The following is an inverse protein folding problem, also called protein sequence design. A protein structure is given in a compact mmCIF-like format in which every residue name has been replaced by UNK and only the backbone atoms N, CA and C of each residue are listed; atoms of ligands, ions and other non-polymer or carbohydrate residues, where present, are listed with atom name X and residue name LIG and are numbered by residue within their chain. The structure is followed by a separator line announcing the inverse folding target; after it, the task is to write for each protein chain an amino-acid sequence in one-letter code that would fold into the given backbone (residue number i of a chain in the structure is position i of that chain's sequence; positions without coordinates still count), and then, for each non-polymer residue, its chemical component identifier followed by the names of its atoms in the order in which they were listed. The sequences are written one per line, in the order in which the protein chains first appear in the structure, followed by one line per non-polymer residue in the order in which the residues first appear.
data_IF_633612252648
#
_entry.id   IF_633612252648
#
_cell.length_a   1.000
_cell.length_b   1.000
_cell.length_c   1.000
_cell.angle_alpha   90.00
_cell.angle_beta   90.00
_cell.angle_gamma   90.00
#
_symmetry.space_group_name_H-M   'P 1'
#
loop_
_entity.id
_entity.type
_entity.pdbx_description
1 polymer ?
#
# COMPACT_ATOMS: atom_id res chain seq x y z
N UNK A 1 27.64 -12.11 15.66
CA UNK A 1 26.84 -11.83 14.41
C UNK A 1 25.38 -11.62 14.85
N UNK A 2 25.26 -9.89 14.23
CA UNK A 2 23.89 -9.37 14.43
C UNK A 2 22.73 -10.28 13.40
N UNK A 3 22.24 -10.83 14.00
CA UNK A 3 21.20 -11.69 13.13
C UNK A 3 19.75 -10.35 13.17
N UNK A 4 19.82 -9.57 11.62
CA UNK A 4 19.06 -9.16 10.95
C UNK A 4 17.58 -9.29 11.12
N UNK A 5 16.73 -7.86 11.47
CA UNK A 5 15.34 -7.81 11.72
C UNK A 5 14.62 -8.90 10.36
N UNK A 6 13.84 -9.97 10.49
CA UNK A 6 13.33 -10.99 9.83
C UNK A 6 12.42 -9.53 8.76
N UNK A 7 12.66 -9.92 7.33
CA UNK A 7 11.82 -8.94 6.42
C UNK A 7 10.55 -9.16 7.17
N UNK A 8 9.76 -10.10 7.04
CA UNK A 8 7.89 -9.82 7.48
C UNK A 8 7.81 -8.48 8.85
N UNK A 9 8.73 -8.34 9.64
CA UNK A 9 8.88 -7.08 10.75
C UNK A 9 9.06 -6.04 10.28
N UNK A 10 9.78 -6.01 8.89
CA UNK A 10 10.32 -4.25 8.63
C UNK A 10 9.09 -3.85 8.15
N UNK A 11 9.03 -2.02 7.80
CA UNK A 11 8.34 -1.19 7.68
C UNK A 11 8.06 -1.62 6.22
N UNK A 12 8.80 -1.86 5.13
CA UNK A 12 9.35 -1.75 3.70
C UNK A 12 8.50 -2.71 3.41
N UNK A 13 8.57 -4.34 4.02
CA UNK A 13 7.14 -5.22 3.95
C UNK A 13 5.70 -5.08 4.32
N UNK A 14 5.53 -4.28 5.41
CA UNK A 14 4.19 -3.54 6.20
C UNK A 14 3.72 -2.54 4.33
N UNK A 15 4.28 -1.82 4.38
CA UNK A 15 4.29 -0.61 2.97
C UNK A 15 4.12 -1.44 1.55
N UNK A 16 4.80 -2.85 1.23
CA UNK A 16 4.20 -3.81 0.18
C UNK A 16 2.83 -4.37 0.49
N UNK A 17 2.90 -4.80 1.75
CA UNK A 17 1.50 -5.49 1.77
C UNK A 17 0.73 -4.70 1.90
N UNK A 18 0.56 -2.93 2.60
CA UNK A 18 -0.52 -2.02 2.28
C UNK A 18 -0.65 -1.81 0.92
N UNK A 19 0.15 -1.75 -0.36
CA UNK A 19 0.10 -1.72 -1.69
C UNK A 19 -0.44 -2.84 -1.92
N UNK A 20 -0.12 -4.17 -2.16
CA UNK A 20 -0.73 -5.20 -2.64
C UNK A 20 -2.23 -5.70 -2.33
N UNK A 21 -2.38 -5.58 -0.75
CA UNK A 21 -4.20 -5.77 -0.08
C UNK A 21 -4.85 -4.60 -0.04
N UNK A 22 -6.39 -4.75 -0.13
CA UNK A 22 -7.29 -4.46 0.25
C UNK A 22 -7.58 -5.17 1.40
N UNK A 23 -8.24 -4.04 2.94
CA UNK A 23 -9.26 -4.49 3.60
C UNK A 23 -10.45 -4.42 2.95
N UNK A 24 -11.53 -5.76 3.08
CA UNK A 24 -12.86 -5.62 2.59
C UNK A 24 -13.26 -5.87 3.83
N UNK A 25 -14.83 -5.14 3.87
CA UNK A 25 -15.45 -6.07 5.09
C UNK A 25 -16.64 -6.64 4.34
N UNK A 26 -16.81 -7.73 4.81
CA UNK A 26 -17.91 -8.60 4.81
C UNK A 26 -19.14 -9.43 5.80
N UNK A 27 -19.88 -9.05 5.50
CA UNK A 27 -21.27 -9.71 6.20
C UNK A 27 -21.04 -11.13 6.33
N UNK A 28 -20.81 -12.39 7.03
CA UNK A 28 -21.14 -13.26 7.22
C UNK A 28 -22.60 -14.32 6.52
N UNK A 29 -22.01 -14.44 5.45
CA UNK A 29 -23.96 -14.65 5.18
C UNK A 29 -24.01 -16.34 5.32
N UNK A 30 -25.31 -16.63 5.70
CA UNK A 30 -26.05 -17.66 5.89
C UNK A 30 -25.72 -18.77 5.07
N UNK A 31 -25.66 -20.24 5.99
CA UNK A 31 -25.27 -20.93 5.68
C UNK A 31 -23.57 -21.56 4.93
N UNK A 32 -22.96 -21.03 5.66
CA UNK A 32 -21.41 -21.40 5.39
C UNK A 32 -21.38 -22.68 5.57
N UNK A 33 -20.51 -23.30 4.92
CA UNK A 33 -19.70 -25.00 4.98
C UNK A 33 -18.78 -24.81 6.63
N UNK A 34 -18.52 -26.37 6.57
CA UNK A 34 -17.46 -26.37 7.57
C UNK A 34 -16.41 -26.01 6.64
N UNK A 35 -16.08 -25.77 5.59
CA UNK A 35 -14.71 -24.94 5.56
C UNK A 35 -14.48 -23.10 5.29
N UNK A 36 -15.73 -22.63 5.42
CA UNK A 36 -16.03 -21.44 6.10
C UNK A 36 -16.08 -20.34 4.77
N UNK A 37 -15.73 -20.80 3.97
CA UNK A 37 -15.10 -20.21 2.95
C UNK A 37 -16.63 -19.30 1.54
N UNK A 38 -16.25 -18.36 1.37
CA UNK A 38 -17.00 -17.38 0.63
C UNK A 38 -16.30 -16.78 -0.64
N UNK A 39 -16.62 -16.82 -1.82
CA UNK A 39 -16.55 -16.61 -2.89
C UNK A 39 -17.16 -15.55 -3.27
N UNK A 40 -17.13 -14.28 -3.56
CA UNK A 40 -17.43 -12.94 -4.06
C UNK A 40 -16.43 -12.09 -5.15
N UNK A 41 -17.32 -11.21 -5.82
CA UNK A 41 -15.79 -10.68 -6.75
C UNK A 41 -16.07 -9.40 -6.52
N UNK A 42 -14.96 -8.83 -6.50
CA UNK A 42 -14.15 -7.69 -6.51
C UNK A 42 -13.17 -7.26 -7.27
N UNK A 43 -13.61 -5.80 -7.39
CA UNK A 43 -12.56 -5.69 -9.06
C UNK A 43 -12.67 -5.79 -10.03
N UNK A 44 -13.88 -6.60 -10.63
CA UNK A 44 -13.87 -8.06 -11.56
C UNK A 44 -13.18 -8.98 -11.34
N UNK A 45 -12.78 -9.23 -9.74
CA UNK A 45 -12.18 -10.45 -9.73
C UNK A 45 -13.09 -11.60 -9.21
N UNK A 46 -12.84 -12.71 -9.34
CA UNK A 46 -13.70 -13.73 -8.35
C UNK A 46 -12.76 -14.57 -7.12
N UNK A 47 -12.85 -14.19 -6.03
CA UNK A 47 -12.10 -14.22 -4.52
C UNK A 47 -12.71 -15.46 -3.97
N UNK A 48 -12.24 -16.05 -3.37
CA UNK A 48 -12.58 -17.00 -2.08
C UNK A 48 -11.43 -16.78 -0.71
N UNK A 49 -12.13 -16.50 0.04
CA UNK A 49 -11.21 -16.07 1.36
C UNK A 49 -12.73 -17.07 2.70
N UNK A 50 -11.33 -17.38 3.30
CA UNK A 50 -11.87 -18.39 4.63
C UNK A 50 -12.03 -17.47 5.68
N UNK A 51 -13.82 -17.32 6.20
CA UNK A 51 -14.31 -16.47 7.41
C UNK A 51 -13.27 -17.17 8.55
N UNK A 52 -12.64 -16.27 9.62
CA UNK A 52 -11.98 -16.52 10.83
C UNK A 52 -13.16 -17.20 11.42
N UNK A 53 -12.78 -18.18 12.79
CA UNK A 53 -13.78 -18.48 13.84
C UNK A 53 -13.92 -18.17 14.74
N UNK A 54 -15.25 -17.62 14.80
CA UNK A 54 -15.69 -16.72 16.30
C UNK A 54 -16.61 -16.10 15.86
N UNK A 55 -16.67 -15.64 14.29
CA UNK A 55 -17.77 -14.87 13.81
C UNK A 55 -19.02 -15.52 13.57
N UNK A 56 -20.49 -14.63 13.64
CA UNK A 56 -21.72 -15.32 13.82
C UNK A 56 -22.00 -14.83 12.17
N UNK A 57 -23.32 -15.33 11.69
CA UNK A 57 -23.95 -14.67 11.11
C UNK A 57 -24.40 -13.41 10.76
N UNK A 58 -24.27 -12.68 9.67
CA UNK A 58 -25.21 -11.19 9.87
C UNK A 58 -23.65 -10.48 10.72
N UNK A 59 -22.86 -11.35 11.22
CA UNK A 59 -21.59 -10.22 11.53
C UNK A 59 -20.26 -9.86 10.65
N UNK A 60 -20.05 -8.55 10.70
CA UNK A 60 -18.75 -8.23 9.99
C UNK A 60 -17.60 -8.74 10.25
N UNK A 61 -17.46 -9.17 9.04
CA UNK A 61 -15.59 -9.91 9.14
C UNK A 61 -14.56 -8.76 8.22
N UNK A 62 -13.42 -8.10 8.45
CA UNK A 62 -12.38 -7.62 7.74
C UNK A 62 -11.72 -8.74 6.90
N UNK A 63 -11.25 -8.68 5.98
CA UNK A 63 -10.55 -10.01 5.35
C UNK A 63 -9.79 -8.77 4.19
N UNK A 64 -8.28 -9.54 4.20
CA UNK A 64 -7.66 -8.78 3.46
C UNK A 64 -7.29 -9.65 2.15
N UNK A 65 -7.81 -8.65 0.96
CA UNK A 65 -7.81 -9.16 -0.35
C UNK A 65 -6.58 -8.37 -1.43
N UNK A 66 -5.77 -9.13 -2.69
CA UNK A 66 -4.95 -9.03 -3.06
C UNK A 66 -5.62 -7.60 -4.34
N UNK A 67 -4.86 -6.57 -4.48
CA UNK A 67 -5.44 -5.66 -5.27
C UNK A 67 -5.05 -6.30 -6.54
N UNK A 68 -5.82 -5.49 -7.59
CA UNK A 68 -5.42 -5.50 -9.16
C UNK A 68 -4.41 -4.60 -8.86
N UNK A 69 -4.38 -3.47 -8.49
CA UNK A 69 -3.77 -2.23 -8.51
C UNK A 69 -2.34 -2.34 -8.51
N UNK A 70 -1.52 -2.19 -9.32
CA UNK A 70 0.19 -2.20 -9.26
C UNK A 70 0.45 -1.51 -8.16
N UNK A 71 1.98 -1.34 -7.76
CA UNK A 71 2.65 -0.94 -7.28
C UNK A 71 2.41 0.47 -7.69
N UNK A 72 2.63 1.45 -6.52
CA UNK A 72 2.80 2.89 -7.63
C UNK A 72 4.43 2.99 -8.44
N UNK A 73 5.16 2.17 -8.03
CA UNK A 73 6.50 2.47 -8.72
C UNK A 73 6.84 0.69 -8.97
N UNK A 74 7.76 0.80 -10.42
CA UNK A 74 8.22 -0.03 -10.84
C UNK A 74 8.61 -0.72 -10.19
N UNK A 75 9.04 -2.56 -10.11
CA UNK A 75 9.75 -3.44 -9.21
C UNK A 75 11.19 -2.88 -9.90
N UNK A 76 11.47 -2.36 -10.67
CA UNK A 76 13.02 -2.32 -11.36
C UNK A 76 13.44 -1.46 -12.90
N UNK A 77 14.53 -1.00 -12.72
CA UNK A 77 14.53 -0.10 -13.57
C UNK A 77 14.37 -0.61 -15.13
N UNK A 78 14.75 -1.98 -15.50
CA UNK A 78 13.90 -3.31 -16.62
C UNK A 78 12.71 -2.96 -17.08
N UNK A 79 11.74 -3.02 -15.94
CA UNK A 79 10.19 -3.23 -16.09
C UNK A 79 10.04 -1.31 -16.05
N UNK A 80 10.41 -0.28 -15.86
CA UNK A 80 10.37 0.61 -15.76
C UNK A 80 10.53 1.09 -17.13
N UNK A 81 11.74 0.76 -18.15
CA UNK A 81 11.83 1.04 -19.07
C UNK A 81 10.76 0.57 -20.53
N UNK A 82 10.47 -0.41 -19.88
CA UNK A 82 9.67 -1.47 -20.91
C UNK A 82 7.90 -0.63 -20.94
N UNK A 83 7.82 0.22 -19.62
CA UNK A 83 6.55 0.71 -19.58
C UNK A 83 7.12 2.66 -19.56
N UNK A 84 8.47 2.98 -20.64
CA UNK A 84 8.37 4.19 -20.73
C UNK A 84 8.52 5.11 -18.63
N UNK A 85 8.46 4.51 -18.30
CA UNK A 85 9.10 5.44 -17.05
C UNK A 85 10.23 5.02 -16.08
N UNK A 86 11.32 5.09 -17.36
CA UNK A 86 12.61 5.69 -17.28
C UNK A 86 13.07 6.68 -16.25
N UNK A 87 12.26 7.95 -16.52
CA UNK A 87 13.11 8.70 -15.74
C UNK A 87 12.36 8.90 -14.25
N UNK A 88 11.30 7.95 -14.13
CA UNK A 88 10.75 7.72 -12.71
C UNK A 88 11.73 6.98 -11.56
N UNK A 89 12.20 7.27 -10.71
CA UNK A 89 12.69 5.88 -9.26
C UNK A 89 11.93 5.21 -9.63
N UNK A 90 12.75 3.82 -9.27
CA UNK A 90 12.00 1.99 -9.53
C UNK A 90 12.14 2.08 -7.64
N UNK A 91 11.16 0.69 -7.34
CA UNK A 91 11.28 0.21 -6.22
C UNK A 91 12.51 0.55 -5.25
N UNK A 92 13.54 -0.64 -5.92
CA UNK A 92 14.93 -0.94 -5.56
C UNK A 92 15.73 0.40 -5.25
N UNK A 93 15.32 1.09 -6.15
CA UNK A 93 16.22 2.01 -5.81
C UNK A 93 16.14 3.13 -4.72
N UNK A 94 14.52 2.92 -4.18
CA UNK A 94 13.77 3.95 -3.47
C UNK A 94 14.13 2.87 -2.08
N UNK A 95 13.97 1.65 -2.44
CA UNK A 95 14.32 0.82 -1.00
C UNK A 95 15.75 0.99 -0.26
N UNK A 96 16.61 0.98 -1.44
CA UNK A 96 18.05 0.80 -1.09
C UNK A 96 18.18 2.38 -0.08
N UNK A 97 17.71 3.17 -0.77
CA UNK A 97 18.14 4.34 0.40
C UNK A 97 17.37 4.60 1.58
N UNK A 98 15.95 3.85 1.86
CA UNK A 98 15.40 3.61 2.77
C UNK A 98 16.30 2.39 3.84
N UNK A 99 17.00 1.52 3.02
CA UNK A 99 17.47 0.62 3.61
C UNK A 99 18.10 0.50 4.98
N UNK A 100 19.11 1.80 5.03
CA UNK A 100 19.31 2.41 6.41
C UNK A 100 18.79 3.02 7.13
N UNK A 101 19.36 3.49 8.42
CA UNK A 101 18.56 4.40 9.15
C UNK A 101 19.21 5.59 9.22
N UNK A 102 18.49 6.64 9.15
CA UNK A 102 18.85 8.40 8.71
C UNK A 102 20.52 8.42 9.89
N UNK A 103 21.36 8.74 8.74
CA UNK A 103 22.73 9.16 8.97
C UNK A 103 23.46 10.01 9.83
N UNK A 104 22.19 11.59 10.12
CA UNK A 104 22.34 12.33 10.67
C UNK A 104 22.98 12.23 12.14
N UNK A 105 23.92 12.68 12.51
CA UNK A 105 24.17 12.51 14.05
C UNK A 105 24.09 13.76 14.79
N UNK A 106 23.97 14.53 14.11
CA UNK A 106 24.06 15.90 14.58
C UNK A 106 22.73 16.55 14.85
N UNK A 107 22.05 17.59 15.14
CA UNK A 107 20.66 18.35 15.25
C UNK A 107 19.87 17.68 14.46
N UNK A 108 19.42 16.53 15.70
CA UNK A 108 18.51 15.46 15.36
C UNK A 108 17.12 16.57 15.05
N UNK A 109 16.17 16.98 14.09
CA UNK A 109 15.27 17.56 13.99
C UNK A 109 14.32 16.58 12.71
N UNK A 110 13.02 16.93 12.92
CA UNK A 110 12.08 16.22 11.62
C UNK A 110 12.23 17.43 10.90
N UNK A 111 12.71 18.42 10.95
CA UNK A 111 12.66 19.45 9.84
C UNK A 111 14.19 19.44 9.35
N UNK A 112 14.92 18.63 10.21
CA UNK A 112 16.66 18.17 8.73
C UNK A 112 15.81 17.58 8.03
N UNK A 113 16.41 17.81 6.35
CA UNK A 113 16.78 17.49 5.37
C UNK A 113 16.46 16.12 4.84
N UNK A 114 17.10 15.49 5.69
CA UNK A 114 17.72 13.89 5.17
C UNK A 114 15.88 13.41 5.83
N UNK A 115 15.26 13.94 6.54
CA UNK A 115 13.91 13.20 7.40
C UNK A 115 12.82 13.66 6.58
N UNK A 116 12.91 15.13 6.02
CA UNK A 116 11.73 15.43 4.52
C UNK A 116 11.95 14.42 3.56
N UNK A 117 13.64 14.17 2.68
CA UNK A 117 13.68 13.04 1.97
C UNK A 117 12.80 12.05 2.05
N UNK A 118 13.49 10.97 3.34
CA UNK A 118 13.19 10.02 3.35
C UNK A 118 11.68 9.89 3.23
N UNK A 119 10.88 11.18 4.36
CA UNK A 119 9.51 10.28 4.14
C UNK A 119 8.84 11.18 2.82
N UNK A 120 9.26 11.95 1.83
CA UNK A 120 9.11 11.63 0.68
C UNK A 120 8.84 10.42 -0.08
N UNK A 121 10.22 9.67 0.09
CA UNK A 121 10.36 8.23 -0.61
C UNK A 121 9.65 7.33 0.25
N UNK A 122 9.15 7.43 1.47
CA UNK A 122 8.16 6.59 2.28
C UNK A 122 6.99 6.92 1.04
N UNK A 123 6.35 8.15 1.11
CA UNK A 123 5.57 8.44 0.25
C UNK A 123 5.23 7.81 -1.16
N UNK A 124 6.30 8.00 -1.93
CA UNK A 124 6.45 7.38 -3.15
C UNK A 124 6.42 5.80 -3.41
N UNK A 125 7.03 5.21 -2.23
CA UNK A 125 6.47 3.96 -2.04
C UNK A 125 5.14 3.41 -1.82
N UNK A 126 4.54 4.42 -1.22
CA UNK A 126 2.96 4.57 -1.18
C UNK A 126 1.68 4.97 -1.66
N UNK A 127 2.46 5.34 -3.08
CA UNK A 127 2.09 6.09 -4.40
C UNK A 127 1.39 7.59 -3.42
N UNK A 128 1.32 8.27 -2.86
CA UNK A 128 0.99 9.41 -2.06
C UNK A 128 1.71 10.48 -2.81
N UNK A 129 3.19 10.23 -3.43
CA UNK A 129 4.01 11.31 -3.79
C UNK A 129 3.70 10.95 -4.94
N UNK A 130 2.48 10.22 -6.02
CA UNK A 130 2.70 9.92 -7.50
C UNK A 130 1.36 10.97 -8.10
N UNK A 131 0.65 11.84 -7.22
CA UNK A 131 -0.45 12.82 -7.42
C UNK A 131 0.71 13.08 -8.93
N UNK A 132 0.33 13.46 -9.90
CA UNK A 132 0.69 14.16 -10.72
C UNK A 132 -0.16 15.86 -10.63
N UNK A 133 0.09 16.84 -10.27
CA UNK A 133 -0.47 17.98 -10.39
C UNK A 133 -0.47 18.02 -12.18
N UNK A 134 -1.06 17.47 -12.74
CA UNK A 134 -1.62 17.85 -14.25
C UNK A 134 -1.10 19.46 -14.47
N UNK A 135 -0.18 19.32 -14.85
CA UNK A 135 -0.52 20.91 -15.48
C UNK A 135 -1.70 21.23 -15.73
N UNK A 136 -2.24 22.29 -15.49
CA UNK A 136 -3.49 22.54 -15.63
C UNK A 136 -4.86 21.98 -15.28
N UNK A 137 -4.63 21.43 -14.32
CA UNK A 137 -6.09 21.12 -13.47
C UNK A 137 -6.59 22.38 -12.56
N UNK A 138 -7.49 23.09 -13.09
CA UNK A 138 -8.21 23.98 -12.49
C UNK A 138 -8.38 23.32 -11.12
N UNK A 139 -8.51 24.16 -9.81
CA UNK A 139 -8.76 23.71 -8.26
C UNK A 139 -10.56 23.40 -8.83
N UNK A 140 -11.01 22.18 -8.87
CA UNK A 140 -12.17 21.68 -9.36
C UNK A 140 -12.86 21.63 -7.60
N UNK A 141 -13.50 23.04 -7.61
CA UNK A 141 -14.67 23.12 -6.24
C UNK A 141 -15.22 21.81 -5.16
N UNK A 142 -14.45 21.47 -4.36
CA UNK A 142 -14.55 20.08 -3.34
C UNK A 142 -15.82 20.23 -2.82
N UNK A 143 -16.85 19.61 -3.83
CA UNK A 143 -18.11 18.91 -3.72
C UNK A 143 -18.20 19.45 -1.97
N UNK A 144 -18.79 20.24 -1.65
CA UNK A 144 -19.60 20.82 -0.47
C UNK A 144 -20.16 19.79 0.34
N UNK A 145 -19.96 18.74 0.91
CA UNK A 145 -20.62 17.81 1.78
C UNK A 145 -21.29 18.42 2.48
N UNK A 146 -22.66 18.69 1.79
CA UNK A 146 -23.85 19.39 2.53
C UNK A 146 -24.70 19.69 1.32
N UNK A 147 -25.88 18.77 1.03
CA UNK A 147 -26.68 18.68 0.75
C UNK A 147 -27.62 17.39 0.61
N UNK A 148 -28.76 17.51 1.49
CA UNK A 148 -29.47 16.48 1.64
C UNK A 148 -30.30 15.98 0.73
#
# INVERSE_FOLDING_TARGET
MAQGMPRHETILYHLEQQELHRQVTLIVPEGMDATRRVNFIYEDQEMTVAIPEGYDIGQQVTVQVPTRKRPPLERNSTQAFHRGHQHLPDRQLVMENLRHCCRVTTSISLDHPEYKTRYQLYGMLQGKSMTPMLPEMPEGEEPQDGAL
#
